data_IF_735146570522
#
_entry.id   IF_735146570522
#
_cell.length_a   1.000
_cell.length_b   1.000
_cell.length_c   1.000
_cell.angle_alpha   90.00
_cell.angle_beta   90.00
_cell.angle_gamma   90.00
#
_symmetry.space_group_name_H-M   'P 1'
#
loop_
_entity.id
_entity.type
_entity.pdbx_description
1 polymer ?
#
# COMPACT_ATOMS: atom_id res chain seq x y z
N UNK A 1 11.03 -12.26 -59.28
CA UNK A 1 10.36 -12.77 -57.76
C UNK A 1 11.81 -13.24 -56.98
N UNK A 2 12.44 -12.14 -56.22
CA UNK A 2 13.81 -12.27 -55.62
C UNK A 2 13.56 -12.73 -54.29
N UNK A 3 13.98 -13.40 -53.49
CA UNK A 3 14.01 -14.00 -52.39
C UNK A 3 15.12 -13.38 -51.77
N UNK A 4 14.60 -12.37 -50.67
CA UNK A 4 14.99 -11.84 -49.90
C UNK A 4 15.94 -12.54 -48.57
N UNK A 5 17.22 -12.88 -48.66
CA UNK A 5 17.49 -13.56 -47.63
C UNK A 5 17.81 -13.21 -46.49
N UNK A 6 17.39 -14.21 -45.62
CA UNK A 6 17.51 -13.75 -43.80
C UNK A 6 18.99 -12.67 -43.94
N UNK A 7 18.61 -11.70 -43.18
CA UNK A 7 19.79 -10.79 -42.11
C UNK A 7 20.43 -11.11 -41.19
N UNK A 8 21.45 -11.46 -40.69
CA UNK A 8 22.50 -11.64 -39.04
C UNK A 8 22.76 -10.30 -39.21
N UNK A 9 22.48 -11.00 -37.00
CA UNK A 9 22.82 -10.11 -36.50
C UNK A 9 23.82 -8.84 -36.06
N UNK A 10 23.68 -8.12 -36.03
CA UNK A 10 24.48 -6.79 -35.86
C UNK A 10 24.24 -5.54 -37.01
N UNK A 11 23.07 -4.80 -37.08
CA UNK A 11 23.01 -3.49 -37.42
C UNK A 11 22.80 -2.59 -36.18
N UNK A 12 23.35 -1.40 -36.08
CA UNK A 12 22.05 -0.02 -35.30
C UNK A 12 20.81 -0.07 -35.33
N UNK A 13 20.00 0.23 -34.70
CA UNK A 13 18.61 0.60 -34.42
C UNK A 13 18.10 0.43 -36.41
N UNK A 14 17.30 -0.93 -36.58
CA UNK A 14 16.69 -1.24 -37.65
C UNK A 14 15.60 0.01 -37.89
N UNK A 15 16.07 0.65 -39.27
CA UNK A 15 15.36 1.65 -40.26
C UNK A 15 13.88 0.97 -39.95
N UNK A 16 12.51 1.70 -39.86
CA UNK A 16 11.66 1.42 -38.99
C UNK A 16 10.61 1.35 -40.14
N UNK A 17 10.29 0.24 -40.77
CA UNK A 17 9.33 -0.18 -42.38
C UNK A 17 8.39 0.63 -42.36
N UNK A 18 8.20 1.42 -43.38
CA UNK A 18 7.11 2.23 -43.99
C UNK A 18 5.78 1.85 -43.44
N UNK A 19 5.17 0.97 -43.30
CA UNK A 19 4.34 0.08 -42.85
C UNK A 19 3.96 0.29 -41.20
N UNK A 20 5.19 -0.02 -40.64
CA UNK A 20 5.44 -0.19 -39.04
C UNK A 20 5.12 1.58 -38.59
N UNK A 21 5.79 2.42 -39.17
CA UNK A 21 5.55 4.07 -39.80
C UNK A 21 3.66 4.54 -39.64
N UNK A 22 3.14 4.02 -40.47
CA UNK A 22 2.22 3.78 -40.35
C UNK A 22 1.18 3.42 -39.35
N UNK A 23 0.68 2.27 -38.85
CA UNK A 23 0.62 1.89 -38.01
C UNK A 23 1.05 2.27 -36.82
N UNK A 24 1.99 3.03 -36.64
CA UNK A 24 2.07 3.92 -35.37
C UNK A 24 1.65 4.80 -35.40
N UNK A 25 1.53 5.45 -36.49
CA UNK A 25 0.95 6.70 -36.66
C UNK A 25 -0.93 6.75 -36.50
N UNK A 26 -1.58 5.23 -36.23
CA UNK A 26 -2.72 4.80 -36.20
C UNK A 26 -3.04 4.67 -35.06
N UNK A 27 -1.81 4.33 -34.10
CA UNK A 27 -1.69 4.15 -32.76
C UNK A 27 -1.65 5.32 -32.34
N UNK A 28 -1.00 6.31 -32.28
CA UNK A 28 -1.36 7.89 -31.92
C UNK A 28 -2.26 8.54 -31.97
N UNK A 29 -2.94 8.42 -33.81
CA UNK A 29 -4.33 8.65 -33.35
C UNK A 29 -5.88 8.04 -33.01
N UNK A 30 -4.91 7.08 -32.30
CA UNK A 30 -6.36 6.42 -31.19
C UNK A 30 -6.27 7.16 -29.73
N UNK A 31 -5.46 7.99 -29.39
CA UNK A 31 -5.43 8.53 -28.40
C UNK A 31 -6.20 9.50 -28.42
N UNK A 32 -6.74 9.80 -27.13
CA UNK A 32 -7.36 10.86 -27.21
C UNK A 32 -7.37 11.73 -26.02
N UNK A 33 -6.80 12.80 -24.92
CA UNK A 33 -6.29 13.45 -25.92
C UNK A 33 -4.33 13.34 -26.44
N UNK A 34 -4.12 14.06 -27.43
CA UNK A 34 -3.08 13.86 -27.70
C UNK A 34 -2.23 14.81 -27.16
N UNK A 35 -0.53 14.49 -27.37
CA UNK A 35 0.69 15.49 -26.69
C UNK A 35 0.66 16.23 -27.70
N UNK A 36 1.53 17.45 -27.50
CA UNK A 36 1.90 18.22 -28.64
C UNK A 36 2.88 17.85 -29.32
N UNK A 37 4.01 16.68 -28.95
CA UNK A 37 5.00 15.80 -29.53
C UNK A 37 4.08 14.96 -30.10
N UNK A 38 3.51 14.29 -30.00
CA UNK A 38 2.46 13.68 -30.36
C UNK A 38 1.66 13.64 -32.17
N UNK A 39 1.35 14.63 -31.82
CA UNK A 39 0.59 15.78 -33.11
C UNK A 39 1.91 16.29 -33.71
N UNK A 40 3.32 16.72 -33.43
CA UNK A 40 4.48 17.25 -34.35
C UNK A 40 4.63 15.75 -34.89
N UNK A 41 4.28 14.68 -34.50
CA UNK A 41 5.75 13.39 -34.99
C UNK A 41 4.43 13.22 -35.95
N UNK A 42 3.24 12.99 -36.27
CA UNK A 42 2.26 12.72 -37.00
C UNK A 42 2.51 13.82 -38.30
N UNK A 43 2.47 15.17 -38.32
CA UNK A 43 2.61 15.88 -39.00
C UNK A 43 3.62 15.75 -39.86
N UNK A 44 5.21 15.04 -39.31
CA UNK A 44 6.36 15.11 -39.54
C UNK A 44 6.76 14.02 -40.32
N UNK A 45 5.91 12.41 -40.03
CA UNK A 45 5.75 11.68 -40.76
C UNK A 45 4.85 11.24 -41.99
N UNK A 46 3.52 12.29 -42.18
CA UNK A 46 2.78 12.55 -43.00
C UNK A 46 3.10 13.18 -43.83
N UNK A 47 3.94 14.31 -43.95
CA UNK A 47 4.67 15.20 -44.58
C UNK A 47 5.88 14.72 -45.95
N UNK A 48 6.15 13.85 -45.28
CA UNK A 48 7.36 12.87 -45.81
C UNK A 48 6.87 11.61 -46.73
N UNK A 49 5.82 11.40 -46.16
CA UNK A 49 5.42 10.03 -47.15
C UNK A 49 5.65 8.89 -46.49
N UNK A 50 5.94 8.66 -44.63
CA UNK A 50 6.35 8.04 -44.09
C UNK A 50 7.69 7.66 -44.30
N UNK A 51 8.90 7.98 -44.86
CA UNK A 51 9.99 8.17 -45.17
C UNK A 51 11.09 8.96 -44.25
N UNK A 52 11.28 7.68 -43.51
CA UNK A 52 11.84 8.22 -41.98
C UNK A 52 13.44 8.95 -42.60
N UNK A 53 13.95 8.25 -43.89
CA UNK A 53 15.17 8.76 -44.10
C UNK A 53 15.50 10.32 -44.89
N UNK A 54 13.93 11.39 -44.90
CA UNK A 54 14.26 12.57 -45.38
C UNK A 54 13.81 13.19 -44.65
N UNK A 55 13.33 12.72 -43.00
CA UNK A 55 13.06 13.69 -42.06
C UNK A 55 14.56 14.62 -41.50
N UNK A 56 14.15 15.74 -41.31
CA UNK A 56 15.54 16.26 -40.48
C UNK A 56 15.60 15.64 -39.33
N UNK A 57 17.34 15.33 -39.32
CA UNK A 57 17.74 15.02 -37.87
C UNK A 57 16.80 14.96 -36.37
N UNK A 58 16.36 16.25 -36.36
CA UNK A 58 15.91 16.97 -35.02
C UNK A 58 14.22 15.78 -34.92
N UNK A 59 13.58 16.22 -36.22
CA UNK A 59 12.26 15.30 -36.17
C UNK A 59 12.65 13.67 -36.38
N UNK A 60 13.75 13.07 -36.72
CA UNK A 60 14.06 11.90 -36.47
C UNK A 60 14.57 11.45 -34.98
N UNK A 61 14.65 12.62 -33.88
CA UNK A 61 14.93 12.66 -32.92
C UNK A 61 13.78 12.13 -32.38
N UNK A 62 12.86 13.36 -32.41
CA UNK A 62 11.29 13.39 -32.09
C UNK A 62 10.43 12.06 -32.07
N UNK A 63 10.65 11.62 -33.68
CA UNK A 63 9.94 10.44 -33.47
C UNK A 63 10.88 8.96 -33.11
N UNK A 64 11.95 8.87 -33.22
CA UNK A 64 12.54 7.69 -32.42
C UNK A 64 11.85 8.00 -30.50
N UNK A 65 11.71 9.01 -30.47
CA UNK A 65 11.26 9.13 -28.58
C UNK A 65 9.70 8.80 -28.52
N UNK A 66 9.13 9.65 -29.63
CA UNK A 66 7.59 9.13 -29.58
C UNK A 66 7.26 7.86 -29.43
N UNK A 67 8.71 6.75 -30.41
CA UNK A 67 8.26 5.39 -30.95
C UNK A 67 8.16 4.94 -29.70
N UNK A 68 9.23 4.71 -28.55
CA UNK A 68 9.49 4.07 -27.69
C UNK A 68 8.11 3.39 -26.71
N UNK A 69 7.15 4.07 -26.41
CA UNK A 69 6.11 4.11 -25.68
C UNK A 69 5.15 2.47 -27.14
N UNK A 70 4.90 2.51 -28.10
CA UNK A 70 4.34 2.18 -29.35
C UNK A 70 4.85 0.87 -29.21
N UNK A 71 6.69 0.57 -29.67
CA UNK A 71 7.06 -0.48 -29.10
C UNK A 71 6.90 -1.57 -28.12
N UNK A 72 6.69 -0.84 -27.07
CA UNK A 72 6.47 -1.48 -25.93
C UNK A 72 5.16 -1.84 -25.85
N UNK A 73 4.16 -1.36 -26.39
CA UNK A 73 2.66 -2.14 -26.85
C UNK A 73 2.99 -2.48 -27.35
N UNK A 74 3.29 -2.51 -28.94
CA UNK A 74 3.54 -3.96 -29.86
C UNK A 74 3.83 -5.28 -29.31
N UNK A 75 5.34 -4.94 -28.05
CA UNK A 75 5.76 -6.71 -27.84
C UNK A 75 4.75 -6.91 -27.05
N UNK A 76 4.26 -6.35 -26.15
CA UNK A 76 2.66 -6.82 -25.02
C UNK A 76 1.56 -7.51 -26.27
N UNK A 77 0.94 -6.68 -27.31
CA UNK A 77 0.27 -7.33 -27.74
C UNK A 77 0.40 -8.59 -28.42
N UNK A 78 1.68 -8.24 -29.03
CA UNK A 78 2.05 -9.31 -29.91
C UNK A 78 2.17 -10.67 -28.61
N UNK A 79 2.98 -10.83 -27.53
CA UNK A 79 3.00 -11.87 -27.06
C UNK A 79 1.91 -12.36 -26.43
N UNK A 80 0.94 -11.62 -26.42
CA UNK A 80 -0.98 -11.56 -25.55
C UNK A 80 -1.66 -12.38 -26.81
N UNK A 81 -0.98 -11.89 -28.27
CA UNK A 81 -1.91 -12.58 -29.65
C UNK A 81 -1.24 -14.30 -29.64
N UNK A 82 -0.09 -14.49 -29.45
CA UNK A 82 0.53 -16.01 -29.36
C UNK A 82 0.44 -16.43 -28.14
N UNK A 83 0.42 -16.35 -26.70
CA UNK A 83 -0.35 -16.97 -25.71
C UNK A 83 -1.30 -17.32 -25.77
N UNK A 84 -2.54 -16.23 -26.50
CA UNK A 84 -3.56 -16.67 -26.55
C UNK A 84 -4.05 -17.34 -26.95
N UNK A 85 -3.33 -17.58 -28.62
CA UNK A 85 -3.19 -18.96 -29.59
C UNK A 85 -3.09 -20.44 -28.36
N UNK A 86 -2.44 -20.20 -27.78
CA UNK A 86 -1.34 -21.69 -27.13
C UNK A 86 -2.60 -22.59 -25.99
N UNK A 87 -2.39 -23.99 -26.47
CA UNK A 87 -3.97 -24.43 -25.75
C UNK A 87 -3.41 -25.01 -24.26
N UNK A 88 -2.43 -24.88 -24.21
CA UNK A 88 -2.34 -25.18 -22.86
C UNK A 88 -1.15 -23.79 -22.14
N UNK A 89 -1.56 -23.63 -21.39
CA UNK A 89 -0.50 -22.24 -20.41
C UNK A 89 -0.48 -22.45 -19.41
N UNK A 90 0.89 -22.15 -18.82
CA UNK A 90 1.08 -21.71 -17.30
C UNK A 90 0.48 -20.96 -16.62
N UNK A 91 0.51 -20.74 -14.95
CA UNK A 91 -0.10 -20.11 -13.96
C UNK A 91 0.42 -18.32 -14.56
N UNK A 92 1.50 -18.43 -15.18
CA UNK A 92 2.99 -17.17 -15.32
C UNK A 92 2.13 -16.38 -16.58
N UNK A 93 1.54 -17.41 -17.64
CA UNK A 93 1.03 -17.44 -19.08
C UNK A 93 -0.46 -16.69 -18.49
N UNK A 94 -1.06 -17.33 -17.98
CA UNK A 94 -2.48 -17.02 -17.50
C UNK A 94 -2.89 -15.87 -17.06
N UNK A 95 -1.81 -15.54 -15.79
CA UNK A 95 -1.72 -14.05 -14.87
C UNK A 95 -1.48 -13.03 -16.39
N UNK A 96 -0.30 -13.03 -16.94
CA UNK A 96 -0.18 -12.02 -17.63
C UNK A 96 -1.19 -11.65 -18.77
N UNK A 97 -1.64 -13.08 -19.27
CA UNK A 97 -3.27 -12.34 -20.16
C UNK A 97 -4.43 -11.77 -19.41
N UNK A 98 -4.41 -12.59 -17.85
CA UNK A 98 -5.42 -11.50 -17.20
C UNK A 98 -4.88 -9.88 -16.96
N UNK A 99 -3.53 -9.72 -16.91
CA UNK A 99 -3.25 -8.71 -16.31
C UNK A 99 -3.44 -7.41 -17.96
N UNK A 100 -3.05 -8.41 -18.93
CA UNK A 100 -3.09 -7.62 -20.67
C UNK A 100 -4.76 -7.12 -20.64
N UNK A 101 -5.37 -8.28 -20.80
CA UNK A 101 -6.84 -7.80 -20.67
C UNK A 101 -7.63 -6.75 -19.79
N UNK A 102 -7.03 -6.47 -18.82
CA UNK A 102 -7.42 -5.77 -17.92
C UNK A 102 -6.56 -4.16 -18.09
N UNK A 103 -5.86 -4.72 -19.07
CA UNK A 103 -5.08 -3.19 -19.39
C UNK A 103 -5.00 -2.63 -20.76
N UNK A 104 -6.18 -3.54 -21.57
CA UNK A 104 -7.32 -3.13 -22.94
C UNK A 104 -8.64 -2.27 -22.16
N UNK A 105 -8.72 -2.56 -20.89
CA UNK A 105 -9.63 -1.96 -20.46
C UNK A 105 -9.39 -0.57 -20.04
N UNK A 106 -7.81 -0.19 -19.79
CA UNK A 106 -7.57 0.88 -19.15
C UNK A 106 -7.71 0.74 -17.08
N UNK A 107 -8.05 -0.63 -17.08
CA UNK A 107 -8.08 -0.71 -15.26
C UNK A 107 -7.04 -1.24 -14.64
N UNK A 108 -5.57 -0.63 -14.83
CA UNK A 108 -4.71 -0.73 -14.06
C UNK A 108 -4.11 0.25 -13.78
N UNK A 109 -3.79 0.19 -12.06
CA UNK A 109 -3.13 1.01 -11.73
C UNK A 109 -1.78 0.85 -12.28
N UNK A 110 -0.19 2.00 -12.35
CA UNK A 110 1.00 2.09 -12.59
C UNK A 110 1.58 1.31 -12.55
N UNK A 111 1.29 0.32 -10.93
CA UNK A 111 2.82 -0.60 -10.36
C UNK A 111 2.26 -1.68 -11.30
N UNK A 112 0.62 -1.89 -11.86
CA UNK A 112 0.24 -3.31 -12.55
C UNK A 112 0.55 -3.00 -13.70
N UNK A 113 0.59 -2.03 -14.15
CA UNK A 113 1.17 -1.47 -15.75
C UNK A 113 2.69 -2.07 -15.78
N UNK A 114 3.60 -1.90 -14.54
CA UNK A 114 4.84 -2.50 -15.15
C UNK A 114 5.20 -3.56 -14.41
N UNK A 115 4.48 -4.26 -13.94
CA UNK A 115 4.32 -5.80 -13.45
C UNK A 115 4.14 -6.14 -15.09
N UNK A 116 3.14 -5.85 -15.57
CA UNK A 116 2.52 -6.48 -16.93
C UNK A 116 4.26 -5.95 -18.11
N UNK A 117 4.77 -5.16 -18.23
CA UNK A 117 5.85 -4.56 -19.33
C UNK A 117 6.81 -5.76 -18.58
N UNK A 118 7.15 -5.70 -17.58
CA UNK A 118 8.33 -6.58 -16.66
C UNK A 118 7.63 -8.28 -16.90
N UNK A 119 6.90 -8.14 -17.39
CA UNK A 119 6.49 -9.72 -17.24
C UNK A 119 6.87 -10.26 -18.84
N UNK A 120 6.28 -9.22 -19.92
CA UNK A 120 6.44 -9.48 -21.30
C UNK A 120 7.89 -9.69 -21.91
N UNK A 121 9.06 -8.63 -21.04
CA UNK A 121 10.01 -8.41 -20.99
C UNK A 121 10.66 -9.65 -20.64
N UNK A 122 10.78 -10.48 -19.65
CA UNK A 122 11.03 -11.54 -19.02
C UNK A 122 10.72 -12.57 -19.67
N UNK A 123 9.57 -13.07 -20.08
CA UNK A 123 9.14 -13.83 -20.74
C UNK A 123 9.55 -14.36 -22.43
N UNK A 124 9.96 -12.36 -22.85
CA UNK A 124 10.66 -12.87 -23.67
C UNK A 124 11.96 -13.10 -24.15
N UNK A 125 12.80 -12.77 -22.87
CA UNK A 125 14.30 -13.19 -22.39
C UNK A 125 14.54 -14.66 -22.23
N UNK A 126 13.55 -15.28 -21.37
CA UNK A 126 13.26 -16.17 -21.15
C UNK A 126 13.28 -17.49 -22.67
N UNK A 127 12.33 -16.69 -23.27
CA UNK A 127 12.47 -17.78 -24.82
C UNK A 127 13.20 -18.00 -25.65
N UNK A 128 14.12 -16.18 -25.20
CA UNK A 128 15.37 -16.49 -26.64
C UNK A 128 16.49 -16.87 -26.14
N UNK A 129 16.50 -17.08 -24.59
CA UNK A 129 18.19 -17.79 -23.94
C UNK A 129 17.49 -19.54 -23.44
N UNK A 130 16.40 -19.83 -23.71
CA UNK A 130 15.84 -21.21 -23.47
C UNK A 130 16.09 -21.71 -22.34
N UNK A 131 16.04 -20.99 -21.38
CA UNK A 131 15.93 -21.46 -19.75
C UNK A 131 14.89 -22.09 -19.09
N UNK A 132 15.42 -22.50 -17.78
CA UNK A 132 14.41 -23.82 -17.31
C UNK A 132 13.63 -23.17 -16.35
N UNK A 133 12.28 -23.66 -16.36
CA UNK A 133 11.20 -23.37 -15.61
C UNK A 133 11.15 -22.68 -14.23
N UNK A 134 12.69 -22.64 -13.40
CA UNK A 134 12.84 -22.32 -12.21
C UNK A 134 12.97 -21.16 -11.55
N UNK A 135 13.28 -20.35 -12.77
CA UNK A 135 13.52 -18.53 -12.55
C UNK A 135 11.88 -18.22 -12.53
N UNK A 136 11.44 -18.86 -12.90
CA UNK A 136 9.74 -18.49 -13.38
C UNK A 136 8.95 -18.71 -12.13
N UNK A 137 9.38 -20.02 -11.38
CA UNK A 137 8.46 -20.06 -10.08
C UNK A 137 9.46 -18.51 -8.68
N UNK A 138 10.73 -18.88 -8.75
CA UNK A 138 11.24 -17.64 -8.05
C UNK A 138 10.73 -16.26 -8.08
N UNK A 139 9.71 -16.10 -8.99
CA UNK A 139 9.11 -14.71 -9.46
C UNK A 139 7.17 -15.01 -8.09
N UNK A 140 7.00 -15.67 -8.25
CA UNK A 140 5.55 -16.28 -7.63
C UNK A 140 6.40 -15.52 -5.97
N UNK A 141 7.31 -16.59 -5.73
CA UNK A 141 7.47 -16.05 -4.59
C UNK A 141 8.51 -14.96 -4.07
N UNK A 142 8.54 -13.85 -5.18
CA UNK A 142 9.08 -12.88 -5.17
C UNK A 142 7.45 -11.92 -4.55
N UNK A 143 6.84 -12.10 -5.26
CA UNK A 143 5.52 -11.24 -5.14
C UNK A 143 5.03 -11.68 -3.60
N UNK A 144 4.81 -12.68 -3.44
CA UNK A 144 4.34 -12.92 -2.22
C UNK A 144 5.03 -12.23 -1.16
N UNK A 145 6.18 -12.35 -0.89
CA UNK A 145 7.12 -11.76 -0.37
C UNK A 145 6.92 -10.19 -0.35
N UNK A 146 6.66 -9.38 -1.12
CA UNK A 146 6.76 -7.98 -1.59
C UNK A 146 5.53 -7.48 -0.65
N UNK A 147 4.28 -8.22 -1.17
CA UNK A 147 2.92 -8.35 -0.25
C UNK A 147 2.82 -8.39 1.28
N UNK A 148 3.58 -9.36 1.63
CA UNK A 148 3.77 -9.45 3.82
C UNK A 148 4.78 -8.52 3.54
N UNK A 149 6.06 -7.85 3.06
CA UNK A 149 6.56 -6.58 3.59
C UNK A 149 5.91 -5.06 3.30
N UNK A 150 5.06 -5.05 2.82
CA UNK A 150 3.97 -3.76 2.41
C UNK A 150 3.32 -3.92 4.14
N UNK A 151 2.73 -5.01 4.53
CA UNK A 151 1.68 -5.18 5.27
C UNK A 151 2.67 -5.44 6.55
N UNK A 152 3.68 -5.69 6.81
CA UNK A 152 4.65 -5.23 8.03
C UNK A 152 4.97 -4.16 8.07
N UNK A 153 5.54 -3.39 7.30
CA UNK A 153 5.95 -1.44 7.43
C UNK A 153 4.81 -1.17 7.37
N UNK A 154 3.58 -1.26 7.26
CA UNK A 154 2.86 -0.27 7.85
C UNK A 154 2.20 -0.92 8.86
N UNK A 155 2.09 -1.98 9.69
CA UNK A 155 2.36 -2.81 10.94
C UNK A 155 3.48 -2.14 12.17
N UNK A 156 4.37 -2.19 11.28
CA UNK A 156 5.39 -1.67 12.48
C UNK A 156 5.68 -0.31 12.66
N UNK A 157 5.25 0.96 11.73
CA UNK A 157 4.88 1.79 11.69
C UNK A 157 3.42 2.53 12.43
N UNK A 158 2.34 1.86 12.79
CA UNK A 158 1.37 2.06 13.63
C UNK A 158 2.13 1.68 14.92
N UNK A 159 2.96 0.92 15.14
CA UNK A 159 3.61 0.17 16.43
C UNK A 159 4.18 1.23 16.89
N UNK A 160 4.81 2.03 16.60
CA UNK A 160 5.93 3.22 16.86
C UNK A 160 4.84 3.90 16.96
N UNK A 161 3.94 4.79 16.16
CA UNK A 161 3.15 5.58 16.83
C UNK A 161 2.16 5.40 17.79
N UNK A 162 2.16 4.49 17.94
CA UNK A 162 1.28 4.07 19.32
C UNK A 162 2.20 3.57 20.86
N UNK A 163 3.46 3.77 20.17
CA UNK A 163 4.01 2.95 21.22
C UNK A 163 4.90 4.91 21.96
N UNK A 164 4.83 5.79 20.96
CA UNK A 164 5.14 7.24 21.02
C UNK A 164 3.73 7.30 21.97
N UNK A 165 2.70 7.24 21.81
CA UNK A 165 1.88 7.63 22.25
C UNK A 165 1.41 7.73 23.55
N UNK A 166 1.68 6.47 23.91
CA UNK A 166 2.17 5.57 25.36
C UNK A 166 3.19 6.67 26.14
N UNK A 167 4.43 6.36 25.75
CA UNK A 167 5.07 7.09 26.54
C UNK A 167 4.31 8.48 26.49
N UNK A 168 4.23 9.33 25.65
CA UNK A 168 3.72 10.93 25.87
C UNK A 168 2.56 10.83 26.84
N UNK A 169 1.70 9.90 27.28
CA UNK A 169 0.89 9.80 28.15
C UNK A 169 1.65 9.58 29.31
N UNK A 170 2.69 8.82 29.92
CA UNK A 170 3.03 8.77 31.00
C UNK A 170 3.76 10.29 31.40
N UNK A 171 4.54 10.55 30.28
CA UNK A 171 4.96 11.89 30.36
C UNK A 171 4.36 12.96 31.28
N UNK A 172 2.94 12.77 30.06
CA UNK A 172 1.92 13.98 30.71
C UNK A 172 1.25 13.73 32.54
N UNK A 173 1.45 12.46 32.55
CA UNK A 173 1.07 12.23 34.17
C UNK A 173 2.22 12.36 34.58
N UNK A 174 3.56 12.73 34.31
CA UNK A 174 4.67 13.09 35.41
C UNK A 174 5.03 11.63 35.82
N UNK A 175 4.85 10.42 35.52
CA UNK A 175 5.03 8.72 35.78
C UNK A 175 6.49 8.61 34.47
N UNK A 176 7.79 8.74 35.76
CA UNK A 176 8.63 7.77 35.07
C UNK A 176 8.42 5.98 35.21
N UNK A 177 9.09 5.64 33.72
CA UNK A 177 8.77 4.47 33.14
C UNK A 177 9.93 4.11 32.27
N UNK A 178 11.16 4.49 32.68
CA UNK A 178 12.26 4.58 31.88
C UNK A 178 12.66 3.14 32.62
N UNK A 179 12.37 2.75 33.79
CA UNK A 179 12.84 0.96 34.40
C UNK A 179 11.80 0.26 34.40
N UNK A 180 11.01 0.48 33.58
CA UNK A 180 9.72 -0.05 33.62
C UNK A 180 9.57 -1.24 32.39
N UNK A 181 9.25 -2.71 32.38
CA UNK A 181 9.19 -3.59 31.57
C UNK A 181 7.99 -3.61 30.20
N UNK A 182 7.45 -3.69 29.00
CA UNK A 182 6.67 -3.61 28.57
C UNK A 182 5.34 -3.93 28.73
N UNK A 183 5.53 -5.26 29.95
CA UNK A 183 4.58 -5.89 30.74
C UNK A 183 4.05 -4.93 31.71
N UNK A 184 5.05 -4.76 32.50
CA UNK A 184 4.86 -3.94 33.59
C UNK A 184 3.80 -2.42 33.19
N UNK A 185 3.99 -1.68 31.88
CA UNK A 185 3.58 -0.69 31.24
C UNK A 185 2.41 -1.11 31.07
N UNK A 186 1.92 -2.21 30.24
CA UNK A 186 0.98 -2.67 30.00
C UNK A 186 -0.30 -3.28 31.15
N UNK A 187 0.43 -3.56 32.32
CA UNK A 187 -0.48 -3.79 33.13
C UNK A 187 -0.72 -2.75 34.04
N UNK A 188 0.12 -1.72 34.35
CA UNK A 188 -0.82 -0.70 35.08
C UNK A 188 -1.91 0.12 34.43
N UNK A 189 -1.59 0.01 32.58
CA UNK A 189 -2.39 1.03 31.70
C UNK A 189 -4.10 -0.04 32.01
N UNK A 190 -4.26 -1.30 32.00
CA UNK A 190 -5.29 -2.28 32.44
C UNK A 190 -5.97 -2.19 33.58
N UNK A 191 -4.65 -1.86 34.86
CA UNK A 191 -5.16 -1.91 36.28
C UNK A 191 -5.82 -0.54 36.51
N UNK A 192 -5.25 0.44 36.14
CA UNK A 192 -5.91 1.73 36.07
C UNK A 192 -7.64 1.40 35.59
N UNK A 193 -7.52 1.38 34.17
CA UNK A 193 -8.82 1.04 33.60
C UNK A 193 -10.24 0.24 34.20
N UNK A 194 -9.56 -0.96 34.82
CA UNK A 194 -10.30 -1.53 35.58
C UNK A 194 -10.84 -1.40 36.98
N UNK A 195 -9.77 -0.51 37.27
CA UNK A 195 -9.58 0.35 39.15
C UNK A 195 -11.09 1.44 38.59
N UNK A 196 -10.89 2.26 37.50
CA UNK A 196 -11.90 3.28 36.88
C UNK A 196 -13.38 3.06 36.91
N UNK A 197 -13.54 1.27 36.05
CA UNK A 197 -14.74 1.10 35.87
C UNK A 197 -15.64 0.56 37.42
N UNK A 198 -14.64 -0.01 38.12
CA UNK A 198 -15.01 -0.46 39.29
C UNK A 198 -15.61 0.56 40.29
N UNK A 199 -14.95 2.03 40.35
CA UNK A 199 -15.47 3.24 40.84
C UNK A 199 -16.94 3.51 40.36
N UNK A 200 -16.67 4.01 39.04
CA UNK A 200 -17.98 3.59 38.32
C UNK A 200 -19.18 2.85 38.92
N UNK A 201 -18.87 1.84 39.20
CA UNK A 201 -20.29 0.68 39.46
C UNK A 201 -20.50 0.82 40.90
N UNK A 202 -19.74 1.42 41.30
CA UNK A 202 -19.97 2.00 42.84
C UNK A 202 -21.25 2.64 43.45
N UNK A 203 -21.71 2.16 44.35
CA UNK A 203 -22.80 2.96 44.73
C UNK A 203 -22.45 4.59 45.13
N UNK A 204 -22.12 4.82 45.47
CA UNK A 204 -21.93 6.44 45.88
C UNK A 204 -21.49 7.06 44.34
N UNK A 205 -20.85 6.42 43.59
CA UNK A 205 -20.40 6.88 42.32
C UNK A 205 -21.90 6.93 40.80
N UNK A 206 -22.91 5.64 41.61
CA UNK A 206 -23.87 6.16 40.90
C UNK A 206 -24.80 7.19 41.45
N UNK A 207 -24.87 7.21 43.01
CA UNK A 207 -25.50 8.18 43.36
C UNK A 207 -25.00 9.77 43.09
N UNK A 208 -23.74 10.07 42.50
CA UNK A 208 -22.99 11.23 42.26
C UNK A 208 -23.68 11.62 40.64
N UNK A 209 -23.46 10.35 40.03
CA UNK A 209 -24.27 10.74 38.63
C UNK A 209 -25.53 10.77 37.97
N UNK A 210 -26.56 10.87 39.45
CA UNK A 210 -27.90 11.00 39.22
C UNK A 210 -28.01 12.57 39.58
N UNK A 211 -27.11 13.57 39.62
CA UNK A 211 -26.79 15.25 40.46
C UNK A 211 -26.29 15.75 39.17
N UNK A 212 -25.04 14.95 38.68
CA UNK A 212 -24.01 15.31 37.33
C UNK A 212 -23.84 14.23 36.94
N UNK A 213 -24.06 14.23 35.38
CA UNK A 213 -24.10 13.30 34.30
C UNK A 213 -22.94 13.29 33.32
N UNK A 214 -22.49 14.58 33.42
CA UNK A 214 -21.34 14.97 32.78
C UNK A 214 -19.67 14.38 33.33
N UNK A 215 -18.88 14.04 32.05
CA UNK A 215 -17.64 13.08 32.61
C UNK A 215 -16.99 13.50 33.79
N UNK A 216 -16.28 14.99 33.48
CA UNK A 216 -15.38 15.75 34.30
C UNK A 216 -16.07 15.96 35.66
N UNK A 217 -17.20 16.47 35.53
CA UNK A 217 -18.39 16.98 36.87
C UNK A 217 -18.80 16.04 37.69
N UNK A 218 -19.01 14.84 37.03
CA UNK A 218 -19.33 13.36 37.99
C UNK A 218 -18.16 12.75 38.88
N UNK A 219 -16.75 13.31 37.96
CA UNK A 219 -15.86 12.98 38.44
C UNK A 219 -15.06 13.96 39.34
N UNK A 220 -14.98 15.18 39.39
CA UNK A 220 -15.14 16.21 40.76
C UNK A 220 -15.81 15.93 41.34
N UNK A 221 -17.46 16.09 41.54
CA UNK A 221 -18.34 15.78 42.36
C UNK A 221 -18.00 14.77 43.61
N UNK A 222 -17.76 13.13 42.83
CA UNK A 222 -17.22 11.61 42.96
C UNK A 222 -15.74 12.56 44.29
N UNK A 223 -15.38 12.86 43.47
CA UNK A 223 -14.03 13.47 44.92
C UNK A 223 -14.61 13.96 45.86
N UNK A 224 -14.93 15.17 45.78
CA UNK A 224 -15.53 16.64 46.94
C UNK A 224 -16.58 15.51 47.90
N UNK A 225 -16.96 14.81 47.73
CA UNK A 225 -17.92 13.76 48.47
C UNK A 225 -17.39 12.81 49.15
N UNK A 226 -16.53 12.01 48.80
CA UNK A 226 -15.40 11.04 49.56
C UNK A 226 -14.63 12.10 50.81
N UNK A 227 -13.89 13.08 49.90
CA UNK A 227 -13.68 14.18 50.70
C UNK A 227 -14.63 14.78 52.59
N UNK A 228 -15.68 14.94 51.95
CA UNK A 228 -16.58 15.36 52.74
C UNK A 228 -17.04 14.21 53.78
N UNK A 229 -17.13 13.07 53.12
CA UNK A 229 -17.51 12.12 53.88
C UNK A 229 -15.97 11.46 54.39
N UNK A 230 -14.58 12.16 55.00
CA UNK A 230 -13.72 11.78 55.04
C UNK A 230 -14.05 12.85 57.04
N UNK A 231 -14.80 13.72 56.59
CA UNK A 231 -14.57 14.59 57.91
C UNK A 231 -15.79 13.81 58.85
N UNK A 232 -16.61 13.12 58.64
CA UNK A 232 -17.65 12.61 59.76
C UNK A 232 -16.88 11.82 60.85
N UNK A 233 -17.15 11.80 61.56
CA UNK A 233 -17.12 11.09 62.81
C UNK A 233 -17.97 10.57 63.39
N UNK A 234 -17.72 9.48 64.06
CA UNK A 234 -18.66 8.59 65.03
C UNK A 234 -17.74 7.96 66.34
N UNK A 235 -18.06 8.68 67.85
CA UNK A 235 -17.68 8.55 68.63
C UNK A 235 -16.20 8.40 68.74
N UNK A 236 -15.64 9.95 67.99
CA UNK A 236 -14.24 10.42 68.01
C UNK A 236 -13.55 9.82 66.67
N UNK A 237 -14.05 8.13 66.11
CA UNK A 237 -13.36 7.93 65.22
C UNK A 237 -14.00 8.49 63.92
N UNK A 238 -12.90 8.60 63.08
CA UNK A 238 -13.21 9.09 61.51
C UNK A 238 -14.35 7.59 60.67
N UNK A 239 -15.27 7.78 60.21
CA UNK A 239 -15.99 7.00 59.29
C UNK A 239 -15.11 6.46 58.39
N UNK A 240 -14.32 6.93 58.07
CA UNK A 240 -13.52 5.97 56.87
C UNK A 240 -13.20 4.78 57.53
N UNK A 241 -12.22 5.09 58.59
CA UNK A 241 -11.64 3.73 59.84
C UNK A 241 -12.30 3.15 60.18
N UNK A 242 -13.37 3.63 60.22
CA UNK A 242 -14.87 2.54 60.64
C UNK A 242 -15.12 1.55 59.36
N UNK A 243 -15.53 2.04 58.49
CA UNK A 243 -15.53 1.16 57.16
C UNK A 243 -14.12 0.62 56.88
N UNK A 244 -13.16 0.92 57.01
CA UNK A 244 -12.18 0.02 56.23
C UNK A 244 -12.16 -0.96 57.47
N UNK A 245 -11.93 -0.94 58.96
CA UNK A 245 -11.56 -2.13 59.67
C UNK A 245 -12.88 -3.36 59.75
N UNK A 246 -14.18 -2.31 59.69
CA UNK A 246 -15.20 -3.55 59.15
C UNK A 246 -14.89 -4.43 58.00
N UNK A 247 -14.22 -3.76 56.79
CA UNK A 247 -13.81 -4.40 55.43
C UNK A 247 -12.84 -5.45 55.71
N UNK A 248 -12.00 -5.25 56.82
CA UNK A 248 -11.13 -6.00 56.88
C UNK A 248 -11.23 -7.10 57.58
N UNK A 249 -12.33 -7.13 58.44
CA UNK A 249 -12.51 -8.22 59.89
C UNK A 249 -13.70 -8.79 58.79
N UNK A 250 -14.50 -8.72 57.57
CA UNK A 250 -14.96 -9.64 57.13
C UNK A 250 -14.50 -9.93 55.87
N UNK A 251 -13.46 -9.82 55.43
CA UNK A 251 -12.21 -10.47 54.76
C UNK A 251 -11.42 -11.41 55.23
N UNK A 252 -11.32 -11.90 56.41
CA UNK A 252 -10.50 -12.59 57.18
C UNK A 252 -11.38 -13.76 57.54
N UNK A 253 -13.03 -14.07 57.43
CA UNK A 253 -13.63 -14.92 57.28
C UNK A 253 -13.82 -15.80 56.01
#
# INVERSE_FOLDING_TARGET
MNQEKAKKRGRPAQLLQIAELHAFVEFLLEKDPRSELQNQVIDALQAEDFNFDYLSEAQQILVKEALKPYREHIKLKLLFEELSQQPKKTEYEEKFLELYQRYQKENLDPAEVNILKMMCTRYLNFKAQKLEYSDLELYLSQIQKKNASEKRKAENKRKFELGGAVLAAFKKLNIDISNDTPQQITNRIVNAGKFHDNVRKSLIFKDVKTYKNEYFESNKLFIQVLEGLHTWKKDGELLSVIEIKKTLAKGQE
#
